data_IF_553052632897
#
_entry.id   IF_553052632897
#
_cell.length_a   1.000
_cell.length_b   1.000
_cell.length_c   1.000
_cell.angle_alpha   90.00
_cell.angle_beta   90.00
_cell.angle_gamma   90.00
#
_symmetry.space_group_name_H-M   'P 1'
#
loop_
_entity.id
_entity.type
_entity.pdbx_description
1 polymer ?
#
# COMPACT_ATOMS: atom_id res chain seq x y z
N UNK A 1 -6.23 21.28 -4.52
CA UNK A 1 -6.68 19.85 -4.95
C UNK A 1 -7.81 19.58 -4.54
N UNK A 2 -8.52 18.76 -5.60
CA UNK A 2 -10.26 18.47 -4.94
C UNK A 2 -10.11 17.04 -4.11
N UNK A 3 -10.78 16.76 -3.27
CA UNK A 3 -10.59 15.20 -2.55
C UNK A 3 -10.66 14.20 -3.88
N UNK A 4 -11.96 14.50 -4.99
CA UNK A 4 -11.59 13.25 -5.96
C UNK A 4 -10.36 13.67 -7.05
N UNK A 5 -9.56 14.04 -6.97
CA UNK A 5 -8.28 14.10 -8.25
C UNK A 5 -7.75 13.96 -7.40
N UNK A 6 -7.19 14.15 -5.70
CA UNK A 6 -6.32 13.30 -4.54
C UNK A 6 -6.27 11.79 -4.72
N UNK A 7 -7.81 11.49 -4.05
CA UNK A 7 -8.35 10.34 -4.46
C UNK A 7 -7.78 9.32 -5.72
N UNK A 8 -8.08 9.67 -7.17
CA UNK A 8 -7.83 9.29 -7.87
C UNK A 8 -6.08 9.34 -8.37
N UNK A 9 -5.36 10.24 -7.88
CA UNK A 9 -4.24 10.09 -7.79
C UNK A 9 -3.51 8.99 -7.30
N UNK A 10 -4.02 8.32 -6.22
CA UNK A 10 -3.60 7.87 -5.16
C UNK A 10 -4.24 6.06 -5.35
N UNK A 11 -5.46 6.25 -6.24
CA UNK A 11 -5.50 5.04 -6.69
C UNK A 11 -4.59 4.53 -8.05
N UNK A 12 -4.89 5.26 -8.80
CA UNK A 12 -4.02 5.15 -10.13
C UNK A 12 -2.38 5.23 -10.11
N UNK A 13 -2.05 5.41 -9.50
CA UNK A 13 -0.46 5.50 -9.04
C UNK A 13 -0.05 3.75 -8.16
N UNK A 14 -0.99 3.36 -7.05
CA UNK A 14 -0.87 2.51 -6.03
C UNK A 14 -0.66 1.04 -7.12
N UNK A 15 -1.51 0.91 -8.04
CA UNK A 15 -1.25 -0.54 -8.83
C UNK A 15 -0.30 -0.47 -9.66
N UNK A 16 0.13 0.55 -10.52
CA UNK A 16 1.60 0.32 -11.31
C UNK A 16 2.66 0.35 -10.51
N UNK A 17 2.78 1.20 -9.14
CA UNK A 17 3.80 0.99 -8.58
C UNK A 17 3.91 -0.32 -7.63
N UNK A 18 3.23 -1.10 -7.58
CA UNK A 18 3.28 -2.20 -6.62
C UNK A 18 3.46 -3.15 -8.09
N UNK A 19 3.16 -3.39 -9.06
CA UNK A 19 3.53 -3.80 -10.32
C UNK A 19 5.19 -3.86 -10.43
N UNK A 20 5.54 -2.85 -10.51
CA UNK A 20 7.22 -2.64 -10.84
C UNK A 20 7.71 -2.82 -9.35
N UNK A 21 7.55 -2.55 -8.18
CA UNK A 21 8.25 -2.99 -6.96
C UNK A 21 8.40 -4.17 -7.10
N UNK A 22 10.26 -4.68 -6.46
CA UNK A 22 10.30 -5.98 -6.59
C UNK A 22 9.88 -6.38 -5.27
N UNK A 23 9.43 -5.55 -4.04
CA UNK A 23 9.47 -5.77 -2.70
C UNK A 23 7.83 -6.14 -2.57
N UNK A 24 7.41 -6.28 -3.70
CA UNK A 24 5.57 -6.70 -3.58
C UNK A 24 5.29 -7.96 -3.31
N UNK A 25 4.29 -7.84 -2.76
CA UNK A 25 3.51 -8.89 -2.98
C UNK A 25 3.36 -9.54 -4.77
N UNK A 26 2.89 -8.94 -5.12
CA UNK A 26 3.01 -9.36 -6.79
C UNK A 26 4.48 -9.90 -6.92
N UNK A 27 5.74 -9.53 -7.19
CA UNK A 27 6.87 -9.70 -7.47
C UNK A 27 6.99 -11.45 -6.62
N UNK A 28 6.61 -11.63 -5.81
CA UNK A 28 6.92 -12.81 -4.76
C UNK A 28 5.79 -14.21 -5.37
N UNK A 29 4.73 -13.54 -5.74
CA UNK A 29 3.93 -14.27 -6.52
C UNK A 29 3.96 -14.74 -7.64
N UNK A 30 4.56 -13.50 -8.63
CA UNK A 30 5.01 -13.86 -9.93
C UNK A 30 6.19 -15.04 -10.10
N UNK A 31 7.42 -14.95 -9.33
CA UNK A 31 8.15 -15.69 -9.02
C UNK A 31 8.30 -17.18 -8.43
N UNK A 32 6.48 -17.40 -8.13
CA UNK A 32 6.44 -18.60 -7.34
C UNK A 32 5.86 -19.50 -8.46
N UNK A 33 5.54 -18.87 -10.21
CA UNK A 33 4.70 -19.23 -10.87
C UNK A 33 5.82 -20.12 -12.41
N UNK A 34 7.31 -19.58 -11.96
CA UNK A 34 8.49 -19.45 -13.03
C UNK A 34 9.13 -21.09 -12.35
N UNK A 35 8.92 -22.31 -13.24
CA UNK A 35 9.57 -23.75 -12.63
C UNK A 35 10.84 -23.53 -13.83
N UNK A 36 11.77 -23.89 -12.91
CA UNK A 36 13.28 -24.21 -13.45
C UNK A 36 13.83 -22.77 -13.82
N UNK A 37 13.79 -21.45 -13.53
CA UNK A 37 14.39 -20.64 -13.76
C UNK A 37 14.50 -19.68 -12.70
N UNK A 38 15.31 -18.84 -12.19
CA UNK A 38 14.82 -17.97 -11.36
C UNK A 38 13.99 -16.54 -11.96
N UNK A 39 12.53 -17.03 -11.03
CA UNK A 39 11.54 -15.79 -11.06
C UNK A 39 11.58 -14.76 -10.67
N UNK A 40 12.52 -14.25 -10.08
CA UNK A 40 12.59 -13.00 -8.92
C UNK A 40 13.74 -12.08 -10.55
N UNK A 41 14.82 -12.99 -11.04
CA UNK A 41 15.46 -12.02 -12.44
C UNK A 41 14.45 -11.70 -13.43
N UNK A 42 13.65 -13.42 -13.83
CA UNK A 42 12.63 -12.76 -14.88
C UNK A 42 11.23 -11.72 -14.70
N UNK A 43 11.47 -11.64 -13.13
CA UNK A 43 10.55 -10.22 -12.67
C UNK A 43 11.10 -9.18 -13.32
N UNK A 44 12.32 -9.26 -13.00
CA UNK A 44 13.31 -7.55 -12.71
C UNK A 44 13.69 -7.36 -14.36
N UNK A 45 13.48 -8.37 -14.95
CA UNK A 45 13.51 -8.25 -16.93
C UNK A 45 12.45 -7.91 -17.33
N UNK A 46 11.21 -8.17 -16.55
CA UNK A 46 9.85 -7.72 -17.52
C UNK A 46 9.45 -6.52 -16.83
N UNK A 47 10.09 -5.47 -15.60
CA UNK A 47 9.10 -4.03 -15.58
C UNK A 47 9.81 -3.28 -16.91
N UNK A 48 10.38 -3.49 -17.36
CA UNK A 48 10.77 -2.29 -18.73
C UNK A 48 9.77 -2.42 -19.55
N UNK A 49 9.17 -3.67 -20.06
CA UNK A 49 8.42 -4.11 -20.73
C UNK A 49 6.68 -3.92 -20.41
N UNK A 50 6.72 -3.68 -19.01
CA UNK A 50 5.28 -3.17 -18.48
C UNK A 50 4.92 -1.78 -19.04
N UNK A 51 4.33 -1.69 -19.73
CA UNK A 51 3.91 -0.51 -20.84
C UNK A 51 2.80 0.28 -19.99
N UNK A 52 1.81 -0.68 -19.11
CA UNK A 52 0.81 -0.18 -18.55
C UNK A 52 1.21 1.06 -17.16
N UNK A 53 2.04 0.25 -16.45
CA UNK A 53 2.65 0.60 -15.22
C UNK A 53 3.57 2.29 -15.54
N UNK A 54 4.38 2.03 -16.95
CA UNK A 54 5.11 3.02 -17.28
C UNK A 54 4.30 4.42 -18.04
N UNK A 55 3.30 3.77 -18.38
CA UNK A 55 3.01 5.08 -19.07
C UNK A 55 1.65 5.71 -18.18
N UNK A 56 1.21 4.31 -17.28
CA UNK A 56 0.22 5.60 -15.85
C UNK A 56 1.48 5.90 -15.17
N UNK A 57 2.36 5.67 -14.86
CA UNK A 57 3.22 6.63 -14.13
C UNK A 57 3.73 8.11 -14.87
N UNK A 58 3.82 8.10 -15.62
CA UNK A 58 4.27 9.29 -17.11
C UNK A 58 3.45 10.34 -17.04
N UNK A 59 1.66 9.36 -17.14
CA UNK A 59 0.35 10.21 -17.01
C UNK A 59 0.03 11.29 -16.00
N UNK A 60 0.48 10.41 -14.47
CA UNK A 60 0.37 11.23 -13.44
C UNK A 60 0.98 11.83 -13.43
N UNK A 61 2.41 11.53 -13.51
CA UNK A 61 3.46 12.75 -13.71
C UNK A 61 2.95 14.14 -14.22
N UNK A 62 2.50 13.70 -15.25
CA UNK A 62 2.21 15.26 -17.05
C UNK A 62 1.06 15.91 -15.91
N UNK A 63 -0.16 14.94 -15.09
CA UNK A 63 -1.33 15.56 -14.92
C UNK A 63 -0.64 16.78 -13.46
N UNK A 64 0.04 16.00 -12.81
CA UNK A 64 0.45 16.79 -11.64
C UNK A 64 1.59 18.33 -12.02
N UNK A 65 2.64 17.64 -12.65
CA UNK A 65 3.48 18.57 -13.56
C UNK A 65 2.76 20.00 -14.09
N UNK A 66 2.16 19.77 -14.96
CA UNK A 66 1.06 20.15 -16.13
C UNK A 66 -0.04 20.80 -15.52
N UNK A 67 -0.47 20.49 -14.35
CA UNK A 67 -1.98 20.54 -13.81
C UNK A 67 -3.39 20.71 -14.63
N UNK A 68 -3.28 20.18 -15.71
CA UNK A 68 -4.09 19.74 -16.51
C UNK A 68 -5.22 18.68 -15.90
N UNK A 69 -6.52 19.18 -16.18
CA UNK A 69 -7.76 18.40 -15.54
C UNK A 69 -8.71 18.29 -16.45
N UNK A 70 -9.26 17.62 -16.84
CA UNK A 70 -9.78 16.73 -17.89
C UNK A 70 -11.10 16.32 -17.19
N UNK A 71 -12.55 16.36 -18.36
CA UNK A 71 -13.58 15.40 -18.21
C UNK A 71 -14.62 16.25 -16.96
N UNK A 72 -14.73 15.28 -15.98
CA UNK A 72 -15.18 15.72 -14.67
C UNK A 72 -14.56 15.88 -13.68
N UNK A 73 -12.88 15.69 -13.76
CA UNK A 73 -12.17 16.06 -12.80
C UNK A 73 -12.32 17.81 -12.88
N UNK A 74 -12.26 18.10 -14.06
CA UNK A 74 -11.55 19.62 -13.80
C UNK A 74 -13.16 20.47 -13.39
N UNK A 75 -14.31 19.81 -13.36
CA UNK A 75 -15.64 20.41 -12.77
C UNK A 75 -15.07 20.49 -11.12
N UNK A 76 -14.89 19.67 -10.52
CA UNK A 76 -14.33 19.11 -9.25
C UNK A 76 -13.11 19.64 -8.70
N UNK A 77 -11.97 20.21 -9.43
CA UNK A 77 -11.09 21.09 -9.23
C UNK A 77 -11.42 22.77 -9.40
N UNK A 78 -12.24 22.80 -10.38
CA UNK A 78 -12.65 23.85 -10.38
C UNK A 78 -13.59 24.68 -9.40
N UNK A 79 -14.47 23.78 -8.27
CA UNK A 79 -15.48 24.15 -7.40
C UNK A 79 -14.30 24.00 -6.18
N UNK A 80 -13.23 23.25 -6.03
CA UNK A 80 -12.53 23.13 -4.97
C UNK A 80 -11.51 24.11 -5.06
N UNK A 81 -11.31 25.11 -6.18
CA UNK A 81 -10.54 26.48 -6.24
C UNK A 81 -11.44 27.37 -5.28
N UNK A 82 -13.16 27.20 -5.31
CA UNK A 82 -14.36 28.00 -4.93
C UNK A 82 -14.40 27.52 -3.15
N UNK A 83 -13.11 26.41 -2.92
CA UNK A 83 -13.40 26.01 -1.37
C UNK A 83 -14.60 24.44 -1.26
N UNK A 84 -15.09 24.52 -2.20
CA UNK A 84 -15.82 23.30 -2.30
C UNK A 84 -14.76 21.81 -2.74
N UNK A 85 -14.57 20.89 -1.43
CA UNK A 85 -13.41 20.33 -2.03
C UNK A 85 -14.10 18.99 -2.93
N UNK A 86 -15.70 18.27 -2.06
CA UNK A 86 -16.45 17.17 -2.34
C UNK A 86 -17.02 17.66 -3.99
N UNK A 87 -17.61 18.78 -4.11
CA UNK A 87 -18.57 18.98 -5.43
C UNK A 87 -19.85 18.19 -5.49
N UNK A 88 -20.03 16.87 -4.77
CA UNK A 88 -20.98 16.32 -4.61
C UNK A 88 -21.76 16.76 -2.86
N UNK A 89 -23.16 16.67 -2.54
CA UNK A 89 -23.46 16.53 -1.34
C UNK A 89 -23.05 15.65 -0.19
N UNK A 90 -22.94 14.28 -0.54
CA UNK A 90 -22.55 13.52 -0.01
C UNK A 90 -20.94 13.33 0.14
N UNK A 91 -20.72 13.74 1.62
CA UNK A 91 -19.12 14.15 2.29
C UNK A 91 -19.13 12.50 2.79
N UNK A 92 -18.40 11.43 2.00
CA UNK A 92 -18.11 10.52 2.63
C UNK A 92 -16.89 10.75 3.74
N UNK A 93 -17.28 10.34 5.12
CA UNK A 93 -16.42 10.44 6.16
C UNK A 93 -16.61 11.72 6.70
N UNK A 94 -17.56 12.48 6.41
CA UNK A 94 -17.75 13.99 7.45
C UNK A 94 -17.71 13.57 8.77
N UNK A 95 -18.62 12.85 8.97
CA UNK A 95 -18.54 11.83 10.30
C UNK A 95 -17.45 11.20 11.19
N UNK A 96 -16.14 11.05 10.17
CA UNK A 96 -15.33 10.58 10.90
C UNK A 96 -14.62 11.86 11.15
N UNK A 97 -14.90 11.81 13.15
CA UNK A 97 -14.09 12.88 14.31
C UNK A 97 -12.87 13.16 13.64
N UNK A 98 -12.54 14.25 12.94
CA UNK A 98 -11.72 14.82 13.01
C UNK A 98 -10.61 14.92 14.20
N UNK A 99 -10.29 13.63 15.06
CA UNK A 99 -9.96 14.23 16.25
C UNK A 99 -8.83 15.10 15.77
N UNK A 100 -8.85 16.48 15.90
CA UNK A 100 -7.70 17.27 15.72
C UNK A 100 -6.84 17.36 16.67
N UNK A 101 -5.89 15.93 16.30
CA UNK A 101 -4.85 16.07 17.06
C UNK A 101 -3.71 17.38 17.82
N UNK A 102 -4.10 18.56 18.51
CA UNK A 102 -3.37 19.27 19.03
C UNK A 102 -1.77 19.13 19.02
N UNK A 103 -1.15 18.36 18.23
CA UNK A 103 -0.02 18.11 17.94
C UNK A 103 1.01 18.81 17.22
N UNK A 104 2.10 18.33 17.82
CA UNK A 104 3.23 19.14 17.12
C UNK A 104 3.94 18.34 16.27
N UNK A 105 2.74 17.73 15.11
CA UNK A 105 3.32 16.58 14.17
C UNK A 105 4.16 17.40 13.26
N UNK A 106 5.45 16.51 12.81
CA UNK A 106 6.00 17.33 12.18
C UNK A 106 5.95 15.99 11.13
N UNK A 107 6.99 16.54 9.61
CA UNK A 107 7.02 15.31 8.59
C UNK A 107 7.45 13.79 8.57
N UNK A 108 8.97 14.49 9.65
CA UNK A 108 9.36 12.88 10.25
C UNK A 108 8.29 12.18 10.70
N UNK A 109 6.79 12.47 11.76
CA UNK A 109 5.92 11.58 11.53
C UNK A 109 5.30 10.82 11.31
N UNK A 110 5.44 11.51 10.02
CA UNK A 110 4.65 10.40 8.76
C UNK A 110 5.53 9.51 7.85
N UNK A 111 6.85 10.08 7.56
CA UNK A 111 8.10 9.15 6.84
C UNK A 111 8.42 8.00 8.04
N UNK A 112 9.05 8.49 9.04
CA UNK A 112 9.77 7.19 9.85
C UNK A 112 8.54 6.11 9.53
N UNK A 113 7.17 6.27 10.44
CA UNK A 113 6.92 4.71 10.32
C UNK A 113 6.73 3.96 8.96
N UNK A 114 6.48 4.94 7.84
CA UNK A 114 6.17 4.33 6.49
C UNK A 114 7.79 3.66 6.26
N UNK A 115 9.07 4.61 6.58
CA UNK A 115 10.19 3.37 6.51
C UNK A 115 10.82 2.18 7.08
N UNK A 116 10.06 2.52 8.53
CA UNK A 116 9.98 1.68 9.16
C UNK A 116 9.04 0.29 9.11
N UNK A 117 8.40 0.32 8.45
CA UNK A 117 7.18 -0.36 7.93
C UNK A 117 8.35 -1.23 6.44
N UNK A 118 8.48 -0.64 5.72
CA UNK A 118 9.17 -1.48 4.73
C UNK A 118 10.52 -1.87 4.98
N UNK A 119 11.03 -1.26 6.20
CA UNK A 119 12.32 -2.09 6.19
C UNK A 119 11.99 -3.36 7.03
N UNK A 120 10.91 -3.35 8.12
CA UNK A 120 11.01 -4.78 8.60
C UNK A 120 10.16 -5.15 7.71
N UNK A 121 9.50 -5.29 6.53
CA UNK A 121 8.49 -5.77 5.93
C UNK A 121 9.62 -7.27 5.00
N UNK A 122 11.11 -5.99 4.70
CA UNK A 122 12.04 -6.26 3.94
C UNK A 122 12.84 -7.71 4.65
N UNK A 123 12.92 -7.01 5.65
CA UNK A 123 13.58 -8.21 6.91
C UNK A 123 12.49 -9.22 7.12
N UNK A 124 11.53 -9.19 7.48
CA UNK A 124 10.61 -10.24 7.33
C UNK A 124 10.75 -11.49 6.13
N UNK A 125 10.48 -10.95 5.33
CA UNK A 125 10.33 -11.64 3.92
C UNK A 125 12.06 -12.91 3.94
N UNK A 126 13.22 -11.30 4.04
CA UNK A 126 14.22 -12.43 3.81
C UNK A 126 14.66 -13.58 5.31
N UNK A 127 13.82 -13.39 6.51
CA UNK A 127 14.22 -13.90 7.36
C UNK A 127 13.25 -15.19 7.41
N UNK A 128 12.03 -15.27 6.44
CA UNK A 128 11.49 -16.13 6.19
C UNK A 128 11.39 -17.03 4.77
N UNK A 129 12.57 -16.33 3.51
CA UNK A 129 13.43 -16.91 2.94
C UNK A 129 14.62 -17.86 3.45
N UNK A 130 14.72 -18.02 4.28
CA UNK A 130 16.39 -18.40 4.86
C UNK A 130 17.70 -17.99 4.45
N UNK A 131 17.71 -16.63 4.57
CA UNK A 131 18.91 -15.75 4.55
C UNK A 131 19.47 -15.69 5.58
N UNK A 132 19.37 -15.90 6.89
CA UNK A 132 20.36 -16.23 7.94
C UNK A 132 20.61 -18.18 7.77
N UNK A 133 19.95 -18.74 7.15
CA UNK A 133 20.73 -20.37 7.07
C UNK A 133 21.61 -20.02 6.32
N UNK A 134 21.73 -18.74 5.43
CA UNK A 134 22.88 -19.21 4.47
C UNK A 134 22.46 -18.63 2.76
N UNK A 135 21.34 -19.02 2.47
CA UNK A 135 21.03 -18.36 1.26
C UNK A 135 21.42 -17.12 0.85
N UNK A 136 21.42 -16.40 -0.32
CA UNK A 136 21.72 -15.65 -0.45
C UNK A 136 20.46 -14.48 -0.92
N UNK A 137 20.35 -13.22 -1.12
CA UNK A 137 19.61 -12.35 -0.60
C UNK A 137 18.53 -12.42 -1.49
N UNK A 138 18.90 -12.30 -2.45
CA UNK A 138 18.14 -12.56 -3.77
C UNK A 138 17.23 -13.90 -3.77
N UNK A 139 17.91 -14.89 -3.61
CA UNK A 139 16.79 -16.01 -3.33
C UNK A 139 16.25 -16.45 -2.19
N UNK A 140 17.28 -15.80 -0.74
CA UNK A 140 16.05 -15.79 0.27
C UNK A 140 14.62 -15.09 0.04
N UNK A 141 14.61 -13.35 -0.86
CA UNK A 141 13.59 -12.55 -1.11
C UNK A 141 12.64 -13.59 -2.30
N UNK A 142 12.99 -14.30 -2.56
CA UNK A 142 12.38 -15.01 -3.90
C UNK A 142 11.78 -16.08 -3.09
N UNK A 143 12.68 -16.88 -2.20
CA UNK A 143 11.84 -18.10 -2.04
C UNK A 143 10.97 -17.30 -0.70
N UNK A 144 10.75 -16.53 -0.26
CA UNK A 144 9.89 -15.72 0.88
C UNK A 144 8.82 -15.94 1.11
N UNK A 145 8.13 -16.47 1.83
CA UNK A 145 6.46 -16.53 2.18
C UNK A 145 6.29 -15.07 3.07
N UNK A 146 5.50 -14.54 1.56
CA UNK A 146 5.53 -13.29 1.48
C UNK A 146 4.22 -12.96 2.77
N UNK A 147 3.40 -13.52 3.11
CA UNK A 147 2.30 -13.78 3.82
C UNK A 147 2.75 -13.98 5.56
N UNK A 148 3.81 -14.50 5.66
CA UNK A 148 4.30 -14.89 7.03
C UNK A 148 5.38 -13.38 7.33
N UNK A 149 6.15 -13.44 5.97
CA UNK A 149 6.86 -12.46 5.89
C UNK A 149 6.29 -10.89 6.46
N UNK A 150 5.48 -10.48 5.62
CA UNK A 150 4.52 -9.28 5.79
C UNK A 150 4.07 -9.10 7.63
N UNK A 151 3.60 -10.15 8.10
CA UNK A 151 2.65 -10.00 9.03
C UNK A 151 3.84 -10.06 10.32
N UNK A 152 4.62 -10.53 9.87
CA UNK A 152 5.44 -10.14 11.21
C UNK A 152 6.70 -9.02 10.99
N UNK A 153 6.63 -8.73 9.71
CA UNK A 153 7.45 -7.27 9.59
C UNK A 153 6.60 -5.93 9.66
N UNK A 154 5.23 -6.03 9.73
CA UNK A 154 3.74 -5.17 10.32
C UNK A 154 3.89 -4.98 11.36
N UNK A 155 4.06 -6.44 12.21
CA UNK A 155 3.74 -6.43 13.55
C UNK A 155 5.30 -5.87 14.20
N UNK A 156 6.43 -5.93 14.06
CA UNK A 156 7.35 -4.89 14.50
C UNK A 156 7.39 -3.58 13.79
N UNK A 157 7.10 -3.53 12.41
CA UNK A 157 7.07 -2.01 12.63
C UNK A 157 6.23 -1.03 13.07
N UNK A 158 4.69 -1.52 13.24
CA UNK A 158 3.78 -1.44 14.80
C UNK A 158 4.37 -1.06 16.19
N UNK A 159 5.28 -1.83 16.73
CA UNK A 159 5.50 -1.70 18.08
C UNK A 159 6.49 -0.80 17.70
N UNK A 160 7.51 -0.54 16.91
CA UNK A 160 8.21 0.45 16.75
C UNK A 160 7.79 2.09 16.94
N UNK A 161 6.77 2.08 15.48
CA UNK A 161 6.66 2.95 15.80
C UNK A 161 5.31 3.55 16.75
N UNK A 162 4.98 2.72 17.42
CA UNK A 162 4.54 2.93 18.99
C UNK A 162 5.45 3.37 19.79
N UNK A 163 6.11 2.99 20.06
CA UNK A 163 7.28 3.18 20.83
C UNK A 163 7.92 4.51 20.29
N UNK A 164 8.17 5.37 19.03
CA UNK A 164 8.54 6.48 18.59
C UNK A 164 7.50 7.51 18.81
N UNK A 165 5.86 7.35 18.72
CA UNK A 165 5.61 7.86 19.21
C UNK A 165 5.34 8.58 20.57
N UNK A 166 5.56 7.27 21.25
CA UNK A 166 5.73 7.75 22.86
C UNK A 166 6.71 8.31 23.39
N UNK A 167 7.64 8.22 22.80
CA UNK A 167 8.97 8.60 22.87
C UNK A 167 8.96 10.69 22.51
N UNK A 168 8.58 10.55 21.35
CA UNK A 168 8.22 11.88 21.13
C UNK A 168 7.77 12.42 21.96
N UNK A 169 6.59 12.02 21.89
CA UNK A 169 5.28 12.65 22.80
C UNK A 169 4.70 13.19 22.02
N UNK A 170 4.07 12.85 20.77
CA UNK A 170 3.39 12.91 19.52
C UNK A 170 1.67 12.70 19.91
N UNK A 171 1.82 11.32 20.10
CA UNK A 171 0.18 10.82 21.15
C UNK A 171 0.92 9.85 22.12
N UNK A 172 -0.35 9.95 22.97
CA UNK A 172 -0.18 8.86 24.24
C UNK A 172 -0.51 7.76 24.09
N UNK A 173 0.05 7.12 24.32
CA UNK A 173 0.21 5.63 24.43
C UNK A 173 -1.38 4.78 24.43
N UNK A 174 -1.97 5.46 25.05
CA UNK A 174 -3.70 5.33 25.15
C UNK A 174 -4.27 5.55 23.41
N UNK A 175 -3.86 6.75 23.13
CA UNK A 175 -4.28 6.86 21.86
C UNK A 175 -3.57 6.25 20.75
N UNK A 176 -2.55 5.58 20.59
CA UNK A 176 -2.05 4.96 19.92
C UNK A 176 -2.62 3.02 20.25
N UNK A 177 -2.74 2.63 21.48
CA UNK A 177 -3.91 1.61 21.30
C UNK A 177 -4.85 1.63 20.87
N UNK A 178 -5.89 3.16 21.14
CA UNK A 178 -7.33 2.69 20.62
C UNK A 178 -6.76 3.11 19.10
N UNK A 179 -5.95 3.42 18.61
CA UNK A 179 -6.28 3.54 16.77
C UNK A 179 -6.21 2.41 16.41
N UNK A 180 -5.64 1.04 17.00
CA UNK A 180 -5.46 -0.24 16.71
C UNK A 180 -7.34 -0.34 16.15
N UNK A 181 -8.23 -0.96 17.16
CA UNK A 181 -9.51 -1.15 16.75
C UNK A 181 -9.82 0.02 15.41
N UNK A 182 -9.66 0.87 15.64
CA UNK A 182 -10.13 1.87 14.47
C UNK A 182 -8.96 1.47 13.09
N UNK A 183 -7.95 0.92 13.33
CA UNK A 183 -7.50 0.41 11.97
C UNK A 183 -8.22 -0.96 11.35
N UNK A 184 -8.54 -1.55 12.07
CA UNK A 184 -9.47 -3.04 11.92
C UNK A 184 -10.64 -2.84 11.19
N UNK A 185 -10.86 -1.98 11.80
CA UNK A 185 -12.56 -1.15 11.35
C UNK A 185 -12.70 -1.24 9.73
N UNK A 186 -11.66 -0.11 9.82
CA UNK A 186 -11.19 0.52 8.00
C UNK A 186 -10.54 -0.54 7.20
N UNK A 187 -9.96 -1.78 7.64
CA UNK A 187 -10.06 -2.67 6.62
C UNK A 187 -10.75 -3.83 6.84
N UNK A 188 -12.03 -3.66 7.26
CA UNK A 188 -13.09 -4.86 7.48
C UNK A 188 -13.90 -4.99 5.65
N UNK A 189 -13.91 -4.14 4.97
CA UNK A 189 -14.45 -3.97 3.73
C UNK A 189 -13.21 -4.43 2.90
N UNK A 190 -11.79 -4.39 3.19
CA UNK A 190 -10.89 -4.88 2.11
C UNK A 190 -11.00 -6.42 2.47
N UNK A 191 -10.91 -6.70 3.97
CA UNK A 191 -10.90 -8.39 4.29
C UNK A 191 -12.30 -9.04 3.50
N UNK A 192 -13.41 -8.24 3.78
CA UNK A 192 -14.82 -9.03 2.87
C UNK A 192 -14.21 -9.41 1.58
N UNK A 193 -14.25 -8.44 0.62
CA UNK A 193 -13.67 -8.20 -0.62
C UNK A 193 -13.02 -9.26 -0.75
N UNK A 194 -11.49 -9.46 0.07
CA UNK A 194 -10.59 -10.96 -0.25
C UNK A 194 -11.35 -11.87 0.26
N UNK A 195 -12.05 -12.38 1.17
CA UNK A 195 -13.03 -13.23 1.59
C UNK A 195 -13.74 -13.98 0.36
N UNK A 196 -14.19 -13.10 -0.37
CA UNK A 196 -15.55 -13.15 -1.52
C UNK A 196 -14.58 -13.70 -2.78
N UNK A 197 -13.67 -13.20 -2.55
CA UNK A 197 -12.73 -13.26 -3.76
C UNK A 197 -11.94 -14.89 -3.78
N UNK A 198 -11.65 -15.01 -2.46
CA UNK A 198 -11.00 -16.55 -2.44
C UNK A 198 -12.36 -17.69 -2.44
N UNK A 199 -13.17 -17.45 -1.59
CA UNK A 199 -14.20 -18.25 -1.52
C UNK A 199 -14.64 -18.32 -3.31
N UNK A 200 -15.26 -17.31 -4.05
CA UNK A 200 -15.40 -17.08 -5.45
C UNK A 200 -14.59 -18.22 -6.37
N UNK A 201 -13.05 -17.97 -5.89
CA UNK A 201 -11.50 -19.13 -6.93
C UNK A 201 -12.00 -20.20 -6.05
N UNK A 202 -12.15 -20.70 -5.12
CA UNK A 202 -12.18 -22.05 -4.33
C UNK A 202 -13.33 -22.81 -5.07
N UNK A 203 -14.81 -22.09 -5.10
CA UNK A 203 -16.34 -22.62 -5.97
C UNK A 203 -15.67 -22.94 -7.54
N UNK A 204 -15.20 -22.00 -8.04
CA UNK A 204 -14.56 -21.99 -9.54
C UNK A 204 -12.96 -23.03 -9.80
N UNK A 205 -12.82 -23.42 -8.75
CA UNK A 205 -11.52 -24.64 -9.04
C UNK A 205 -12.28 -25.77 -8.75
N UNK A 206 -13.41 -25.78 -7.72
CA UNK A 206 -14.32 -27.08 -7.49
C UNK A 206 -15.08 -27.67 -8.92
N UNK A 207 -15.26 -26.68 -9.54
CA UNK A 207 -16.16 -26.49 -10.78
C UNK A 207 -16.02 -27.31 -11.41
N UNK A 208 -14.55 -27.16 -11.71
CA UNK A 208 -13.48 -27.67 -12.82
C UNK A 208 -13.12 -26.29 -13.70
N UNK A 209 -14.11 -25.18 -13.78
CA UNK A 209 -13.62 -24.28 -14.58
C UNK A 209 -12.08 -23.65 -14.37
N UNK A 210 -11.20 -23.84 -15.35
CA UNK A 210 -10.19 -23.47 -15.32
C UNK A 210 -10.28 -22.19 -16.60
#
# INVERSE_FOLDING_TARGET
VSRAKLAYLIDATAAPVCIIAPISSWAAAVTGFVKGEDGFSIFIKAIPYNYYALFTIIAMMTLVVLQVDFGPMAKHEANAQKGDLFTTGDRPYAEAKQDVIKGKGKVIDLVFPILVLIISCIIGMIYTGGFFDGTGFVDAFAGSDASIGLMLGSFFALIITICFYSIRSVLSFTDCCNSIPEGFKAMVPAILILTFAWTLKTMTESLGAK
#
